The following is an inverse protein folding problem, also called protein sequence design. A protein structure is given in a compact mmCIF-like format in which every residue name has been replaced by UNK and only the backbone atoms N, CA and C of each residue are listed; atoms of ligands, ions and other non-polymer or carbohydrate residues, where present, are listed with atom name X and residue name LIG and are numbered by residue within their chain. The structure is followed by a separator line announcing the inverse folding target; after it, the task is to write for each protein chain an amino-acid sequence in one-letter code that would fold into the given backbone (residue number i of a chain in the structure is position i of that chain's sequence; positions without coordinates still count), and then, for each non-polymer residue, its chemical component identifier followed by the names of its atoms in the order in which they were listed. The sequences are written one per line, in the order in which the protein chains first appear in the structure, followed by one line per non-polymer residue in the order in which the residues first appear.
data_IF_660690513969
#
_entry.id   IF_660690513969
#
_cell.length_a   1.000
_cell.length_b   1.000
_cell.length_c   1.000
_cell.angle_alpha   90.00
_cell.angle_beta   90.00
_cell.angle_gamma   90.00
#
_symmetry.space_group_name_H-M   'P 1'
#
loop_
_entity.id
_entity.type
_entity.pdbx_description
1 polymer ?
#
# COMPACT_ATOMS: atom_id res chain seq x y z
N UNK A 1 24.05 -1.71 25.04
CA UNK A 1 22.95 -1.91 24.19
C UNK A 1 22.08 -0.65 24.04
N UNK A 2 21.34 0.08 22.73
CA UNK A 2 21.05 0.87 23.02
C UNK A 2 19.56 1.52 23.24
N UNK A 3 19.66 2.17 23.75
CA UNK A 3 17.87 2.37 25.17
C UNK A 3 17.19 2.37 24.12
N UNK A 4 17.42 3.45 22.41
CA UNK A 4 15.60 3.23 21.77
C UNK A 4 16.19 1.66 21.04
N UNK A 5 16.55 0.94 20.71
CA UNK A 5 16.29 -0.69 20.11
C UNK A 5 15.79 -1.29 21.64
N UNK A 6 16.18 -1.12 22.72
CA UNK A 6 15.29 -1.80 23.60
C UNK A 6 13.66 -1.06 24.30
N UNK A 7 13.54 -0.15 23.52
CA UNK A 7 12.01 0.62 23.50
C UNK A 7 11.57 0.12 22.49
N UNK A 8 11.80 -0.21 21.25
CA UNK A 8 11.58 -0.82 20.42
C UNK A 8 10.67 -2.15 20.33
N UNK A 9 11.87 -2.62 21.04
CA UNK A 9 12.05 -3.78 21.03
C UNK A 9 10.68 -4.64 22.26
N UNK A 10 10.89 -3.11 23.41
CA UNK A 10 9.49 -3.80 24.35
C UNK A 10 7.88 -3.11 23.51
N UNK A 11 7.73 -1.88 22.86
CA UNK A 11 7.26 -1.85 21.85
C UNK A 11 6.50 -3.22 21.23
N UNK A 12 7.15 -4.09 20.78
CA UNK A 12 6.81 -4.63 19.70
C UNK A 12 6.18 -5.94 20.80
N UNK A 13 7.02 -6.47 22.25
CA UNK A 13 6.74 -7.46 22.99
C UNK A 13 5.16 -6.96 23.60
N UNK A 14 4.82 -5.61 23.97
CA UNK A 14 3.61 -5.33 24.28
C UNK A 14 2.23 -5.21 23.33
N UNK A 15 2.77 -5.56 21.76
CA UNK A 15 1.53 -5.98 20.86
C UNK A 15 1.00 -7.41 21.52
N UNK A 16 1.73 -8.46 22.17
CA UNK A 16 1.55 -9.54 21.80
C UNK A 16 0.55 -10.39 22.91
N UNK A 17 0.09 -9.08 23.74
CA UNK A 17 -0.59 -9.17 24.75
C UNK A 17 -2.38 -9.90 24.80
N UNK A 18 -2.95 -9.36 23.49
CA UNK A 18 -4.10 -9.73 23.81
C UNK A 18 -4.44 -11.22 22.53
N UNK A 19 -5.40 -11.87 22.85
CA UNK A 19 -5.68 -12.66 21.98
C UNK A 19 -6.56 -13.31 20.63
N UNK A 20 -6.04 -11.60 20.20
CA UNK A 20 -6.86 -11.37 18.69
C UNK A 20 -6.50 -12.00 17.81
N UNK A 21 -6.81 -11.85 16.79
CA UNK A 21 -5.72 -12.93 15.31
C UNK A 21 -5.47 -11.78 15.07
N UNK A 22 -3.74 -12.41 14.62
CA UNK A 22 -3.36 -11.41 14.00
C UNK A 22 -2.41 -11.87 12.54
N UNK A 23 -2.07 -11.47 11.68
CA UNK A 23 -1.63 -11.95 10.24
C UNK A 23 -0.37 -11.07 9.68
N UNK A 24 0.64 -11.66 9.61
CA UNK A 24 2.06 -10.59 9.11
C UNK A 24 1.97 -11.32 7.42
N UNK A 25 2.74 -10.69 6.53
CA UNK A 25 2.63 -11.65 5.22
C UNK A 25 3.30 -10.42 4.31
N UNK A 26 3.09 -11.04 2.98
CA UNK A 26 3.27 -9.68 1.87
C UNK A 26 1.81 -9.61 0.82
N UNK A 27 2.02 -8.56 0.48
CA UNK A 27 0.92 -8.15 -0.61
C UNK A 27 1.82 -7.71 -1.84
N UNK A 28 1.48 -8.33 -2.95
CA UNK A 28 1.56 -8.05 -4.22
C UNK A 28 0.83 -7.51 -5.25
N UNK A 29 1.16 -6.45 -5.87
CA UNK A 29 -0.06 -5.78 -6.46
C UNK A 29 1.21 -4.95 -7.57
N UNK A 30 -0.14 -4.19 -8.57
CA UNK A 30 0.31 -3.65 -9.64
C UNK A 30 1.07 -1.92 -8.79
N UNK A 31 0.67 -1.78 -7.74
CA UNK A 31 1.08 -0.66 -6.88
C UNK A 31 2.72 -0.50 -6.18
N UNK A 32 2.31 -1.95 -6.42
CA UNK A 32 4.32 -2.27 -5.63
C UNK A 32 4.40 -3.70 -4.81
N UNK A 33 5.37 -3.89 -4.19
CA UNK A 33 5.55 -4.68 -3.07
C UNK A 33 5.51 -4.12 -1.75
N UNK A 34 4.73 -4.37 -0.72
CA UNK A 34 3.94 -4.39 0.69
C UNK A 34 4.49 -5.62 1.17
N UNK A 35 4.98 -5.33 2.98
CA UNK A 35 5.03 -6.01 4.06
C UNK A 35 3.79 -5.95 4.71
N UNK A 36 2.34 -6.58 5.06
CA UNK A 36 1.36 -6.69 5.33
C UNK A 36 0.72 -6.76 6.89
N UNK A 37 0.32 -6.31 7.69
CA UNK A 37 -0.12 -6.70 8.93
C UNK A 37 -1.33 -6.39 9.13
N UNK A 38 -2.18 -7.26 9.40
CA UNK A 38 -3.42 -6.93 9.99
C UNK A 38 -3.65 -7.56 11.99
N UNK A 39 -4.53 -6.68 12.60
CA UNK A 39 -4.94 -6.91 13.61
C UNK A 39 -5.96 -6.84 13.57
N UNK A 40 -6.78 -7.54 14.26
CA UNK A 40 -8.33 -8.05 14.61
C UNK A 40 -8.64 -6.92 15.73
N UNK A 41 -9.83 -6.00 15.54
CA UNK A 41 -10.18 -5.17 16.53
C UNK A 41 -11.48 -5.78 17.11
N UNK A 42 -12.38 -6.34 16.52
CA UNK A 42 -13.59 -6.71 17.02
C UNK A 42 -13.66 -8.17 16.05
N UNK A 43 -14.85 -8.61 16.15
CA UNK A 43 -15.27 -9.93 15.50
C UNK A 43 -15.40 -10.04 13.63
N UNK A 44 -15.78 -8.47 13.44
CA UNK A 44 -15.98 -8.21 11.88
C UNK A 44 -14.96 -7.05 11.67
N UNK A 45 -14.17 -6.91 12.61
CA UNK A 45 -13.80 -5.17 12.17
C UNK A 45 -11.62 -5.79 12.39
N UNK A 46 -10.86 -4.64 11.56
CA UNK A 46 -9.45 -4.69 11.50
C UNK A 46 -8.89 -4.07 10.80
N UNK A 47 -7.87 -3.75 11.62
CA UNK A 47 -6.73 -2.87 10.99
C UNK A 47 -5.66 -3.39 10.25
N UNK A 48 -5.70 -2.89 8.99
CA UNK A 48 -4.29 -3.34 8.32
C UNK A 48 -3.62 -2.25 8.09
N UNK A 49 -1.96 -2.29 8.16
CA UNK A 49 -1.10 -1.42 7.82
C UNK A 49 -0.45 -2.55 6.73
N UNK A 50 0.12 -1.58 5.33
CA UNK A 50 0.84 -2.04 4.90
C UNK A 50 2.03 -1.07 4.86
N UNK A 51 3.19 -1.56 4.76
CA UNK A 51 4.62 -0.40 3.92
C UNK A 51 5.13 -1.55 3.08
N UNK A 52 5.80 -0.50 2.28
CA UNK A 52 6.49 -1.52 0.91
C UNK A 52 6.71 -0.15 0.10
N UNK A 53 7.68 -0.72 -0.80
CA UNK A 53 7.90 -0.05 -2.09
C UNK A 53 6.50 0.53 -3.27
N UNK A 54 6.98 1.29 -3.70
CA UNK A 54 5.49 1.84 -5.02
C UNK A 54 6.17 1.97 -5.86
N UNK A 55 5.84 1.22 -7.09
CA UNK A 55 6.46 1.12 -8.46
C UNK A 55 5.63 1.89 -9.69
N UNK A 56 4.67 2.29 -9.07
CA UNK A 56 3.74 3.22 -9.47
C UNK A 56 3.64 3.17 -10.89
N UNK A 57 3.14 4.00 -11.54
CA UNK A 57 3.73 3.97 -13.56
C UNK A 57 4.82 4.16 -13.83
N UNK A 58 6.26 3.97 -12.68
CA UNK A 58 7.58 4.02 -13.00
C UNK A 58 8.10 2.87 -13.72
N UNK A 59 7.99 2.50 -15.37
CA UNK A 59 8.65 1.95 -15.78
C UNK A 59 10.44 1.90 -15.96
N UNK A 60 10.86 3.39 -15.17
CA UNK A 60 12.23 2.89 -15.73
C UNK A 60 12.70 4.02 -14.20
N UNK A 61 12.01 4.33 -13.46
CA UNK A 61 12.53 5.06 -12.09
C UNK A 61 12.99 4.27 -11.27
N UNK A 62 12.99 4.88 -10.00
CA UNK A 62 13.48 4.66 -9.05
C UNK A 62 12.11 4.11 -8.02
N UNK A 63 12.07 3.02 -7.32
CA UNK A 63 10.74 2.47 -6.54
C UNK A 63 10.50 3.92 -5.69
N UNK A 64 9.18 4.45 -5.38
CA UNK A 64 9.23 5.27 -3.99
C UNK A 64 9.00 4.13 -3.28
N UNK A 65 8.71 5.03 -2.04
CA UNK A 65 8.40 4.04 -0.82
C UNK A 65 6.89 4.64 -0.14
N UNK A 66 5.86 3.82 -0.19
CA UNK A 66 5.01 3.98 0.98
C UNK A 66 4.19 3.24 1.99
N UNK A 67 3.22 4.12 2.31
CA UNK A 67 2.52 3.19 4.15
C UNK A 67 1.34 3.92 3.78
N UNK A 68 0.57 2.64 4.31
CA UNK A 68 -1.34 2.69 3.98
C UNK A 68 -1.67 2.11 5.29
N UNK A 69 -2.49 3.23 5.89
CA UNK A 69 -3.36 2.36 7.40
C UNK A 69 -4.65 2.25 6.84
N UNK A 70 -5.21 1.13 7.17
CA UNK A 70 -6.51 0.92 6.73
C UNK A 70 -7.63 0.38 7.74
N UNK A 71 -8.98 0.89 7.83
CA UNK A 71 -9.65 0.39 8.99
C UNK A 71 -10.64 -0.48 8.05
N UNK A 72 -11.09 -1.97 8.30
CA UNK A 72 -12.12 -2.86 7.85
C UNK A 72 -12.92 -3.43 8.43
N UNK A 73 -13.91 -3.54 7.58
CA UNK A 73 -15.31 -4.05 8.07
C UNK A 73 -15.49 -5.21 7.25
N UNK A 74 -15.56 -6.48 8.01
CA UNK A 74 -16.51 -7.70 7.06
C UNK A 74 -17.68 -7.53 7.15
N UNK A 75 -18.33 -7.63 6.36
CA UNK A 75 -19.87 -7.40 5.90
C UNK A 75 -19.83 -8.64 5.32
N UNK A 76 -19.69 -9.43 4.83
CA UNK A 76 -19.87 -11.22 4.64
C UNK A 76 -18.89 -12.18 4.45
N UNK A 77 -19.24 -13.31 5.02
CA UNK A 77 -18.53 -14.25 5.11
C UNK A 77 -19.43 -15.56 4.68
N UNK A 78 -19.20 -15.66 3.03
CA UNK A 78 -19.59 -16.78 2.59
C UNK A 78 -19.52 -17.99 2.91
N UNK A 79 -20.07 -19.63 2.77
CA UNK A 79 -19.91 -20.48 2.98
C UNK A 79 -19.36 -21.56 1.66
N UNK A 80 -18.68 -20.76 0.83
CA UNK A 80 -18.47 -21.20 -0.37
C UNK A 80 -17.92 -22.46 -0.50
N UNK A 81 -16.97 -22.59 0.52
CA UNK A 81 -16.05 -24.14 1.15
C UNK A 81 -16.37 -24.79 2.22
N UNK A 82 -16.61 -26.37 2.00
CA UNK A 82 -16.70 -26.48 3.82
C UNK A 82 -14.76 -26.21 4.56
N UNK A 83 -14.11 -26.34 3.81
CA UNK A 83 -13.02 -26.28 4.78
C UNK A 83 -12.16 -24.73 4.46
N UNK A 84 -12.29 -24.09 5.44
CA UNK A 84 -11.63 -22.83 6.02
C UNK A 84 -12.53 -21.42 6.11
N UNK A 85 -12.49 -20.03 5.62
CA UNK A 85 -13.22 -19.30 6.04
C UNK A 85 -13.55 -17.94 4.87
N UNK A 86 -14.47 -17.66 4.03
CA UNK A 86 -14.05 -16.81 2.88
C UNK A 86 -14.40 -15.02 4.13
N UNK A 87 -14.03 -14.25 3.53
CA UNK A 87 -14.39 -13.17 4.22
C UNK A 87 -14.42 -12.04 3.09
N UNK A 88 -15.47 -11.19 2.82
CA UNK A 88 -15.68 -9.70 2.36
C UNK A 88 -15.41 -8.85 2.65
N UNK A 89 -14.69 -7.42 2.83
CA UNK A 89 -14.34 -6.66 3.37
C UNK A 89 -14.23 -5.57 2.30
N UNK A 90 -14.56 -4.55 2.90
CA UNK A 90 -13.90 -2.97 2.85
C UNK A 90 -13.68 -2.19 4.15
N UNK A 91 -13.01 -1.45 3.62
CA UNK A 91 -12.74 -0.26 4.59
C UNK A 91 -12.00 0.97 4.11
N UNK A 92 -12.34 2.44 4.53
CA UNK A 92 -11.24 3.34 4.20
C UNK A 92 -9.72 3.64 4.92
N UNK A 93 -8.99 3.98 4.19
CA UNK A 93 -7.71 4.69 5.12
C UNK A 93 -6.58 5.40 4.63
N UNK A 94 -5.81 5.68 4.83
CA UNK A 94 -4.68 6.79 4.45
C UNK A 94 -3.29 6.41 3.67
N UNK A 95 -2.98 6.93 3.16
CA UNK A 95 -1.66 6.57 2.54
C UNK A 95 -0.65 7.43 2.59
N UNK A 96 0.54 7.64 3.20
CA UNK A 96 1.92 8.14 2.81
C UNK A 96 2.34 7.46 2.33
N UNK A 97 3.40 8.50 1.06
CA UNK A 97 4.58 8.25 0.64
C UNK A 97 5.41 8.86 0.12
N UNK A 98 6.78 8.33 -0.68
CA UNK A 98 7.44 9.38 -1.94
C UNK A 98 6.92 8.66 -2.96
N UNK A 99 6.53 8.97 -4.12
CA UNK A 99 6.58 8.31 -5.45
C UNK A 99 7.80 9.32 -6.14
N UNK A 100 8.09 8.26 -7.29
CA UNK A 100 8.74 8.97 -8.07
C UNK A 100 8.22 8.34 -9.43
N UNK A 101 7.06 9.05 -9.90
CA UNK A 101 6.60 8.28 -10.89
C UNK A 101 7.12 9.52 -12.51
N UNK A 102 7.00 8.71 -13.66
CA UNK A 102 6.46 9.15 -15.08
C UNK A 102 5.80 9.79 -15.36
N UNK A 103 5.88 11.33 -15.63
CA UNK A 103 4.83 12.14 -16.04
C UNK A 103 4.55 12.37 -17.39
N UNK A 104 4.08 11.31 -18.38
CA UNK A 104 3.69 11.76 -19.62
C UNK A 104 3.71 13.21 -19.94
N UNK A 105 4.24 14.20 -21.25
CA UNK A 105 3.72 14.83 -21.35
C UNK A 105 3.73 14.81 -22.99
N UNK A 106 3.08 15.78 -24.07
CA UNK A 106 3.27 15.79 -25.16
C UNK A 106 3.84 17.42 -25.64
N UNK A 107 5.51 17.24 -26.13
CA UNK A 107 5.44 18.85 -27.27
C UNK A 107 5.54 18.09 -28.83
N UNK A 108 5.36 19.00 -29.61
CA UNK A 108 5.17 18.70 -31.09
C UNK A 108 4.84 17.70 -31.45
N UNK A 109 4.09 16.53 -30.90
CA UNK A 109 3.64 15.24 -31.26
C UNK A 109 4.07 14.16 -31.12
N UNK A 110 5.38 14.56 -30.24
CA UNK A 110 6.44 13.43 -29.19
C UNK A 110 5.85 13.38 -27.80
N UNK A 111 5.83 12.04 -27.44
CA UNK A 111 5.07 12.20 -26.12
C UNK A 111 6.65 11.63 -25.60
N UNK A 112 6.94 12.98 -24.34
CA UNK A 112 8.25 12.76 -23.08
C UNK A 112 7.51 12.62 -21.96
N UNK A 113 8.62 11.62 -21.03
CA UNK A 113 8.14 11.45 -19.97
C UNK A 113 9.34 12.60 -18.91
N UNK A 114 8.82 13.17 -18.02
CA UNK A 114 9.59 13.62 -16.97
C UNK A 114 9.52 12.87 -15.71
N UNK A 115 10.70 12.71 -14.95
CA UNK A 115 10.27 12.43 -13.61
C UNK A 115 9.93 13.74 -12.89
N UNK A 116 8.79 13.33 -11.70
CA UNK A 116 8.38 13.57 -10.84
C UNK A 116 8.19 13.50 -9.52
N UNK A 117 8.94 13.52 -8.89
CA UNK A 117 9.40 13.07 -7.34
C UNK A 117 9.11 14.09 -6.20
N UNK A 118 7.89 13.49 -5.41
CA UNK A 118 7.40 13.87 -4.50
C UNK A 118 6.78 13.44 -3.11
N UNK A 119 6.67 13.99 -2.49
CA UNK A 119 5.65 13.14 -1.19
C UNK A 119 4.40 12.92 -1.60
N UNK A 120 3.71 12.31 -1.60
CA UNK A 120 2.28 11.86 -1.78
C UNK A 120 1.28 11.70 -0.86
N UNK A 121 -0.15 12.17 -0.27
CA UNK A 121 -0.52 11.91 1.09
C UNK A 121 -1.39 11.77 0.28
N UNK A 122 -2.90 10.36 0.57
CA UNK A 122 -4.01 10.31 -0.13
C UNK A 122 -5.23 9.50 1.49
N UNK A 123 -6.20 9.15 1.08
CA UNK A 123 -7.17 8.67 0.84
C UNK A 123 -7.32 7.71 0.33
N UNK A 124 -7.82 6.14 0.46
CA UNK A 124 -7.82 5.14 -0.03
C UNK A 124 -8.85 4.40 0.32
N UNK A 125 -9.48 3.68 -0.26
CA UNK A 125 -10.71 2.47 0.15
C UNK A 125 -9.74 1.36 -0.21
N UNK A 126 -9.85 0.41 0.78
CA UNK A 126 -9.41 -1.09 0.76
C UNK A 126 -10.95 -2.13 0.48
N UNK A 127 -10.94 -2.90 -0.64
CA UNK A 127 -12.02 -4.01 -1.57
C UNK A 127 -10.94 -4.96 -1.71
N UNK A 128 -11.66 -5.83 -0.70
CA UNK A 128 -11.03 -7.58 -0.13
C UNK A 128 -11.85 -8.68 -0.03
N UNK A 129 -11.46 -9.78 -0.57
CA UNK A 129 -11.25 -11.26 -0.63
C UNK A 129 -10.68 -11.68 0.11
N UNK A 130 -11.07 -12.11 1.07
CA UNK A 130 -9.99 -13.68 1.72
C UNK A 130 -10.40 -14.91 1.93
N UNK A 131 -9.64 -15.53 1.98
CA UNK A 131 -9.86 -17.02 2.12
C UNK A 131 -8.59 -17.03 3.44
N UNK A 132 -9.19 -17.82 4.69
CA UNK A 132 -8.51 -18.35 5.95
C UNK A 132 -7.85 -19.82 5.91
N UNK A 133 -7.12 -20.38 5.40
CA UNK A 133 -7.22 -21.63 5.43
C UNK A 133 -8.02 -22.16 7.38
N UNK A 134 -8.64 -23.24 6.86
CA UNK A 134 -8.54 -24.08 8.46
C UNK A 134 -7.89 -25.12 8.57
N UNK A 135 -6.82 -25.72 8.13
CA UNK A 135 -5.71 -26.38 7.92
C UNK A 135 -4.36 -25.96 8.32
N UNK A 136 -4.19 -25.05 8.33
CA UNK A 136 -2.66 -24.30 8.17
C UNK A 136 -2.99 -22.49 8.53
N UNK A 137 -2.14 -21.96 9.20
CA UNK A 137 -2.04 -20.90 9.77
C UNK A 137 -1.71 -19.78 9.21
N UNK A 138 -2.40 -19.88 7.78
CA UNK A 138 -2.17 -18.38 6.54
C UNK A 138 -3.93 -18.17 5.90
N UNK A 139 -3.75 -17.00 5.63
CA UNK A 139 -4.51 -16.28 4.90
C UNK A 139 -4.44 -16.16 3.31
N UNK A 140 -5.29 -16.36 2.71
CA UNK A 140 -4.56 -15.62 0.74
C UNK A 140 -5.80 -14.50 0.86
N UNK A 141 -5.80 -13.47 0.62
CA UNK A 141 -6.35 -12.09 0.21
C UNK A 141 -6.21 -11.33 -1.32
N UNK A 142 -6.91 -11.57 -2.08
CA UNK A 142 -7.11 -10.64 -3.36
C UNK A 142 -7.91 -9.22 -2.98
N UNK A 143 -7.57 -8.00 -3.23
CA UNK A 143 -8.24 -6.92 -3.21
C UNK A 143 -7.92 -5.95 -3.94
N UNK A 144 -8.39 -4.80 -3.72
CA UNK A 144 -8.07 -3.50 -4.69
C UNK A 144 -8.03 -2.64 -3.77
N UNK A 145 -7.49 -1.53 -3.96
CA UNK A 145 -7.18 -0.21 -3.65
C UNK A 145 -6.67 1.36 -3.99
N UNK A 146 -7.94 1.87 -4.72
CA UNK A 146 -7.82 2.88 -5.56
C UNK A 146 -7.21 4.17 -4.41
N UNK A 147 -6.75 4.71 -4.12
CA UNK A 147 -6.07 5.97 -3.41
C UNK A 147 -6.34 7.47 -4.22
N UNK A 148 -6.55 8.37 -3.59
CA UNK A 148 -6.87 9.63 -4.01
C UNK A 148 -6.25 10.68 -3.42
N UNK A 149 -5.26 11.29 -3.55
CA UNK A 149 -4.46 12.69 -3.04
C UNK A 149 -4.34 14.14 -3.19
N UNK A 150 -3.00 13.97 -2.46
CA UNK A 150 -2.02 14.98 -3.35
C UNK A 150 -0.77 14.48 -3.28
N UNK A 151 -0.71 14.87 -3.99
CA UNK A 151 1.42 14.75 -4.47
C UNK A 151 2.06 16.41 -4.53
N UNK A 152 3.27 16.43 -3.45
CA UNK A 152 3.39 17.33 -3.35
C UNK A 152 5.31 16.93 -3.67
N UNK A 153 5.56 17.74 -5.45
CA UNK A 153 6.65 17.47 -5.33
C UNK A 153 8.16 18.77 -5.22
N UNK A 154 8.97 18.27 -5.00
CA UNK A 154 10.25 19.00 -4.53
C UNK A 154 10.70 20.00 -5.82
N UNK A 155 10.39 20.21 -6.72
CA UNK A 155 10.26 21.13 -7.63
C UNK A 155 11.75 21.09 -8.51
N UNK A 156 11.67 19.92 -8.73
CA UNK A 156 13.33 19.34 -9.54
C UNK A 156 12.34 18.12 -10.64
N UNK A 157 13.02 18.63 -11.88
CA UNK A 157 13.13 17.19 -12.14
C UNK A 157 14.53 17.17 -13.28
N UNK A 158 14.54 15.38 -13.73
CA UNK A 158 15.67 15.34 -14.18
C UNK A 158 15.35 14.90 -15.25
N UNK A 159 15.78 15.57 -16.55
CA UNK A 159 16.25 15.16 -17.93
C UNK A 159 16.55 13.36 -18.33
N UNK A 160 15.65 12.52 -18.67
CA UNK A 160 16.55 11.24 -18.49
C UNK A 160 17.51 10.85 -19.69
N UNK A 161 17.43 11.53 -20.82
CA UNK A 161 18.54 11.65 -21.88
C UNK A 161 19.61 12.07 -21.20
N UNK A 162 20.01 13.38 -20.86
CA UNK A 162 21.02 14.09 -20.47
C UNK A 162 21.42 14.06 -19.46
N UNK A 163 20.30 13.92 -18.58
CA UNK A 163 20.86 13.78 -16.81
C UNK A 163 20.84 15.10 -15.76
N UNK A 164 20.60 16.21 -16.65
CA UNK A 164 20.31 17.99 -16.58
C UNK A 164 19.14 17.80 -15.26
N UNK A 165 19.51 18.05 -14.04
CA UNK A 165 18.38 18.78 -13.21
C UNK A 165 18.03 19.98 -13.42
N UNK A 166 16.44 20.07 -13.70
CA UNK A 166 15.84 21.40 -13.69
C UNK A 166 15.10 22.03 -12.70
N UNK A 167 15.07 23.03 -11.69
CA UNK A 167 14.64 23.18 -10.78
C UNK A 167 13.35 24.18 -11.44
N UNK A 168 12.28 23.93 -10.60
CA UNK A 168 11.70 25.09 -11.80
C UNK A 168 10.21 25.27 -9.99
N UNK A 169 10.38 25.50 -9.33
CA UNK A 169 10.14 25.26 -7.77
C UNK A 169 8.70 24.23 -7.74
N UNK A 170 8.50 24.26 -6.25
CA UNK A 170 8.11 23.22 -5.41
C UNK A 170 6.39 23.41 -6.17
N UNK A 171 5.69 22.09 -6.50
CA UNK A 171 4.22 21.89 -6.90
C UNK A 171 3.15 21.43 -6.29
N UNK A 172 2.27 21.57 -5.82
CA UNK A 172 1.20 20.57 -5.44
C UNK A 172 0.36 20.45 -6.58
N UNK A 173 -0.05 18.89 -6.84
CA UNK A 173 -0.84 18.32 -7.42
C UNK A 173 -1.99 17.36 -7.08
N UNK A 174 -2.48 16.86 -7.72
CA UNK A 174 -3.62 15.94 -7.65
C UNK A 174 -2.72 14.45 -7.78
N UNK A 175 -3.08 13.52 -6.48
CA UNK A 175 -2.38 11.85 -6.93
C UNK A 175 -3.88 11.12 -6.78
N UNK A 176 -3.70 10.69 -8.04
CA UNK A 176 -4.46 8.84 -8.11
C UNK A 176 -3.40 8.50 -8.74
N UNK A 177 -4.06 6.98 -7.96
CA UNK A 177 -3.16 5.95 -8.66
C UNK A 177 -4.01 5.13 -9.91
N UNK A 178 -4.90 6.30 -10.50
CA UNK A 178 -5.37 5.74 -11.56
C UNK A 178 -5.63 4.46 -11.71
N UNK A 179 -6.20 3.58 -13.19
CA UNK A 179 -6.27 2.38 -13.40
C UNK A 179 -5.65 1.36 -12.83
N UNK A 180 -4.13 1.28 -11.76
CA UNK A 180 -3.68 0.60 -11.26
C UNK A 180 -3.87 0.87 -9.66
N UNK A 181 -5.22 1.38 -9.29
CA UNK A 181 -5.66 1.37 -8.00
C UNK A 181 -6.98 0.48 -8.03
N UNK A 182 -7.29 0.06 -9.06
CA UNK A 182 -8.31 -1.09 -9.52
C UNK A 182 -8.20 -1.64 -9.83
N UNK A 183 -6.19 -2.26 -10.02
CA UNK A 183 -5.73 -3.45 -10.32
C UNK A 183 -5.50 -4.53 -9.12
N UNK A 184 -6.04 -5.82 -9.49
CA UNK A 184 -6.09 -6.74 -8.01
C UNK A 184 -4.74 -6.73 -7.74
N UNK A 185 -4.69 -6.79 -6.27
CA UNK A 185 -3.10 -7.70 -5.22
C UNK A 185 -3.29 -8.62 -4.76
N UNK A 186 -2.33 -9.26 -4.70
CA UNK A 186 -2.81 -10.50 -3.90
C UNK A 186 -1.61 -10.53 -2.53
N UNK A 187 -2.22 -10.90 -1.26
CA UNK A 187 -1.60 -11.06 -0.05
C UNK A 187 -1.61 -12.40 0.40
N UNK A 188 -0.53 -12.47 0.70
CA UNK A 188 -0.39 -14.23 1.65
C UNK A 188 0.04 -13.32 3.22
N UNK A 189 -0.52 -14.18 4.28
CA UNK A 189 -0.54 -13.95 5.41
C UNK A 189 -0.74 -14.95 6.12
N UNK A 190 0.88 -14.76 7.02
CA UNK A 190 1.02 -15.87 8.23
C UNK A 190 -0.46 -15.50 9.56
N UNK A 191 -0.75 -16.19 10.08
CA UNK A 191 -2.04 -15.95 11.26
C UNK A 191 -0.99 -16.75 12.88
N UNK A 192 -1.61 -15.56 13.33
CA UNK A 192 -0.97 -16.03 14.89
C UNK A 192 -1.66 -15.38 16.25
#
# INVERSE_FOLDING_TARGET
MNKTLTCIFALLVCLTIDAQPRGMGLRLGATGIEASYQHRTHSKEFVQVDFGMDLGYNVNGRPGVKAAATYNFIWAEPAWTAKGTWSLYSGPGVTLGFADDIVPYDIDGKMMGYQDNGFVIGAHVDIGLEYTFASAPLSLALNVRPCFGIHINDGKFRIPETGIIVKYGSKTGFYDNGLLGFAPSLALRYRF
#
